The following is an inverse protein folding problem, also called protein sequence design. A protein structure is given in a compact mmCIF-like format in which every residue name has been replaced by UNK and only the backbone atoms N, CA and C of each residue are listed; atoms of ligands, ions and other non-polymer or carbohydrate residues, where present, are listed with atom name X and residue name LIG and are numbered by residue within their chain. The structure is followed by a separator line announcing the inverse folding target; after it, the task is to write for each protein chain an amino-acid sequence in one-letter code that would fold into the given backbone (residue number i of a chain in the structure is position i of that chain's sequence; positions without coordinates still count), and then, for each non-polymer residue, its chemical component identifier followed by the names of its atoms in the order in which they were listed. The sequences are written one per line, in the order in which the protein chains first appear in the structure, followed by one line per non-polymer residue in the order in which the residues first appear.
data_IF_260457563556
#
_entry.id   IF_260457563556
#
_cell.length_a   1.000
_cell.length_b   1.000
_cell.length_c   1.000
_cell.angle_alpha   90.00
_cell.angle_beta   90.00
_cell.angle_gamma   90.00
#
_symmetry.space_group_name_H-M   'P 1'
#
loop_
_entity.id
_entity.type
_entity.pdbx_description
1 polymer ?
#
# COMPACT_ATOMS: atom_id res chain seq x y z
N UNK A 1 -1.73 3.67 16.26
CA UNK A 1 -1.12 3.07 15.26
C UNK A 1 -2.19 2.26 14.80
N UNK A 2 -2.88 2.29 13.71
CA UNK A 2 -4.27 1.09 13.43
C UNK A 2 -2.75 0.06 12.13
N UNK A 3 -3.59 -0.81 12.72
CA UNK A 3 -2.63 -1.60 11.61
C UNK A 3 -3.45 -1.48 9.84
N UNK A 4 -2.85 -1.66 9.36
CA UNK A 4 -3.09 -1.92 7.84
C UNK A 4 -4.88 -2.86 7.34
N UNK A 5 -4.68 -4.08 7.85
CA UNK A 5 -5.63 -4.58 8.14
C UNK A 5 -6.67 -3.99 9.28
N UNK A 6 -6.69 -3.52 9.82
CA UNK A 6 -7.13 -2.73 10.53
C UNK A 6 -7.68 -1.34 9.94
N UNK A 7 -7.16 -0.87 9.01
CA UNK A 7 -7.85 0.06 7.77
C UNK A 7 -8.64 -0.43 7.03
N UNK A 8 -8.30 -1.49 6.06
CA UNK A 8 -8.63 -1.65 5.13
C UNK A 8 -10.20 -2.39 5.71
N UNK A 9 -10.68 -3.20 6.67
CA UNK A 9 -11.15 -3.93 7.41
C UNK A 9 -12.62 -2.12 7.53
N UNK A 10 -11.43 -1.27 8.04
CA UNK A 10 -12.71 0.17 8.01
C UNK A 10 -13.21 0.47 7.16
N UNK A 11 -12.18 0.75 6.30
CA UNK A 11 -12.66 1.55 4.79
C UNK A 11 -13.16 0.55 3.98
N UNK A 12 -13.28 -0.29 3.65
CA UNK A 12 -13.71 -1.32 2.42
C UNK A 12 -14.90 -1.94 3.56
N UNK A 13 -14.48 -3.53 4.30
CA UNK A 13 -15.57 -4.54 4.38
C UNK A 13 -16.40 -3.65 5.21
N UNK A 14 -15.79 -2.98 6.31
CA UNK A 14 -17.24 -2.42 7.20
C UNK A 14 -18.04 -1.26 6.19
N UNK A 15 -18.09 -0.92 5.73
CA UNK A 15 -19.20 -0.22 4.85
C UNK A 15 -20.25 -0.26 3.87
N UNK A 16 -19.30 -1.28 3.07
CA UNK A 16 -20.14 -1.67 1.84
C UNK A 16 -20.80 -3.25 2.21
N UNK A 17 -20.51 -3.74 3.94
CA UNK A 17 -21.59 -4.39 4.24
C UNK A 17 -23.35 -4.46 3.72
N UNK A 18 -23.73 -5.51 3.05
CA UNK A 18 -23.37 -6.84 3.00
C UNK A 18 -23.16 -7.41 1.27
N UNK A 19 -22.13 -8.29 1.60
CA UNK A 19 -21.33 -8.83 0.17
C UNK A 19 -22.04 -9.54 -0.44
N UNK A 20 -22.35 -9.68 -1.61
CA UNK A 20 -23.76 -10.66 -1.75
C UNK A 20 -22.67 -12.22 -2.72
N UNK A 21 -21.25 -11.66 -2.96
CA UNK A 21 -20.23 -12.68 -3.66
C UNK A 21 -19.07 -12.54 -2.89
N UNK A 22 -18.14 -13.63 -3.33
CA UNK A 22 -16.77 -13.87 -3.08
C UNK A 22 -15.64 -12.27 -4.15
N UNK A 23 -16.52 -12.45 -5.57
CA UNK A 23 -16.13 -11.65 -6.39
C UNK A 23 -16.07 -10.47 -6.52
N UNK A 24 -17.42 -9.78 -5.74
CA UNK A 24 -17.46 -8.10 -5.64
C UNK A 24 -16.03 -8.08 -4.08
N UNK A 25 -16.15 -8.82 -2.97
CA UNK A 25 -14.47 -8.78 -1.92
C UNK A 25 -13.50 -8.66 -2.81
N UNK A 26 -12.81 -9.46 -3.77
CA UNK A 26 -12.18 -9.38 -4.58
C UNK A 26 -11.49 -8.50 -4.98
N UNK A 27 -13.07 -8.01 -6.13
CA UNK A 27 -12.66 -6.65 -6.69
C UNK A 27 -12.32 -5.31 -5.92
N UNK A 28 -13.12 -4.84 -4.73
CA UNK A 28 -12.78 -3.61 -3.58
C UNK A 28 -11.84 -4.29 -3.29
N UNK A 29 -10.81 -5.45 -2.70
CA UNK A 29 -9.49 -5.35 -2.43
C UNK A 29 -8.51 -5.09 -3.15
N UNK A 30 -8.91 -5.72 -4.41
CA UNK A 30 -8.06 -4.83 -5.46
C UNK A 30 -7.59 -3.61 -6.18
N UNK A 31 -8.79 -2.88 -5.98
CA UNK A 31 -8.49 -1.38 -5.97
C UNK A 31 -8.37 -1.02 -4.92
N UNK A 32 -8.75 -1.75 -3.63
CA UNK A 32 -8.28 -0.72 -2.32
C UNK A 32 -6.41 -0.77 -2.74
N UNK A 33 -6.00 -2.16 -2.84
CA UNK A 33 -4.59 -2.37 -2.69
C UNK A 33 -3.76 -1.25 -3.65
N UNK A 34 -4.33 -1.03 -5.09
CA UNK A 34 -4.24 -0.37 -5.72
C UNK A 34 -4.03 1.11 -5.45
N UNK A 35 -5.05 1.43 -4.54
CA UNK A 35 -5.04 2.89 -4.33
C UNK A 35 -4.26 3.27 -3.04
N UNK A 36 -4.18 2.09 -2.43
CA UNK A 36 -3.07 1.76 -0.91
C UNK A 36 -1.95 2.72 -1.41
N UNK A 37 -1.28 1.13 -2.44
CA UNK A 37 0.37 1.42 -3.01
C UNK A 37 0.41 2.83 -3.54
N UNK A 38 -0.07 3.12 -4.67
CA UNK A 38 -0.06 4.05 -5.52
C UNK A 38 -0.76 5.56 -5.57
N UNK A 39 -1.64 5.64 -4.55
CA UNK A 39 -2.16 7.05 -4.54
C UNK A 39 -2.50 7.60 -3.19
N UNK A 40 -2.49 6.65 -1.85
CA UNK A 40 -2.44 6.82 -0.65
C UNK A 40 -1.24 7.62 -0.43
N UNK A 41 -1.09 8.75 0.44
CA UNK A 41 0.07 9.67 1.01
C UNK A 41 0.04 8.98 2.44
N UNK A 42 1.07 8.87 2.76
CA UNK A 42 1.56 7.99 4.24
C UNK A 42 2.58 9.11 4.91
N UNK A 43 1.92 9.61 5.93
CA UNK A 43 2.88 10.77 6.66
C UNK A 43 3.84 10.16 7.23
N UNK A 44 4.05 9.00 7.81
CA UNK A 44 5.17 8.34 8.29
C UNK A 44 6.28 8.04 7.26
N UNK A 45 5.96 7.78 6.35
CA UNK A 45 7.06 7.67 5.38
C UNK A 45 7.38 8.85 4.29
N UNK A 46 6.92 10.24 4.37
CA UNK A 46 7.38 11.56 3.96
C UNK A 46 6.00 11.68 2.69
N UNK A 47 5.30 11.55 3.39
CA UNK A 47 3.86 12.07 2.74
C UNK A 47 4.02 11.34 1.01
N UNK A 48 4.33 10.71 0.40
CA UNK A 48 4.65 9.87 -0.64
C UNK A 48 3.82 8.50 -0.52
N UNK A 49 3.24 7.93 -1.78
CA UNK A 49 2.61 6.97 -1.59
C UNK A 49 3.89 5.74 -1.18
N UNK A 50 3.43 4.27 -0.74
CA UNK A 50 4.10 3.30 -0.36
C UNK A 50 5.17 2.52 -1.62
N UNK A 51 4.40 2.74 -2.58
CA UNK A 51 4.86 1.73 -3.81
C UNK A 51 6.38 3.00 -4.67
N UNK A 52 5.95 4.69 -4.19
CA UNK A 52 7.02 5.00 -4.61
C UNK A 52 8.81 5.00 -3.41
N UNK A 53 7.71 5.05 -2.19
CA UNK A 53 8.85 4.81 -0.73
C UNK A 53 9.91 3.81 -0.67
N UNK A 54 9.01 2.86 -1.58
CA UNK A 54 9.63 1.20 -1.77
C UNK A 54 10.79 1.15 -3.11
N UNK A 55 10.42 2.06 -3.79
CA UNK A 55 10.97 2.21 -5.52
C UNK A 55 12.43 3.35 -4.78
N UNK A 56 12.25 3.91 -3.92
CA UNK A 56 13.29 5.18 -3.63
C UNK A 56 14.05 4.09 -2.50
N UNK A 57 13.42 3.27 -1.70
CA UNK A 57 14.35 2.22 -0.94
C UNK A 57 15.73 1.54 -1.75
N UNK A 58 15.01 0.75 -2.76
CA UNK A 58 15.63 0.22 -3.60
C UNK A 58 16.31 0.63 -4.33
N UNK A 59 16.14 1.60 -4.78
CA UNK A 59 17.51 2.75 -5.99
C UNK A 59 18.42 3.06 -4.82
N UNK A 60 18.48 3.71 -3.72
CA UNK A 60 19.43 3.76 -2.66
C UNK A 60 20.17 2.75 -1.94
N UNK A 61 19.15 1.40 -1.51
CA UNK A 61 20.22 0.83 -1.75
C UNK A 61 21.18 -0.30 -2.78
N UNK A 62 20.18 -0.41 -4.29
CA UNK A 62 21.31 -0.84 -5.39
C UNK A 62 22.82 0.43 -5.24
N UNK A 63 22.27 1.52 -5.46
CA UNK A 63 23.54 2.67 -5.77
C UNK A 63 24.92 2.51 -4.33
N UNK A 64 24.09 2.10 -3.28
CA UNK A 64 24.86 1.40 -2.65
C UNK A 64 26.01 0.49 -2.69
N UNK A 65 25.08 -0.74 -2.67
CA UNK A 65 25.84 -2.04 -3.68
C UNK A 65 26.86 -1.93 -4.42
N UNK A 66 26.38 -0.88 -5.74
CA UNK A 66 27.31 -0.57 -6.73
C UNK A 66 28.72 0.08 -6.28
N UNK A 67 28.72 0.96 -5.34
CA UNK A 67 29.27 1.99 -4.47
C UNK A 67 30.49 1.16 -3.71
N UNK A 68 29.96 0.33 -3.31
CA UNK A 68 30.63 -0.45 -2.30
C UNK A 68 31.53 -1.74 -3.11
N UNK A 69 31.60 -1.97 -4.37
CA UNK A 69 31.96 -3.30 -5.46
C UNK A 69 33.03 -2.53 -6.20
N UNK A 70 33.38 -1.64 -5.76
CA UNK A 70 34.45 -0.82 -6.68
C UNK A 70 35.85 -0.27 -5.77
#
# INVERSE_FOLDING_TARGET
MESTIGLFKTEVIKPQRPWKTLSHVELATAEWVDWYNHRRLHGEIGHIPPAEYEANFYRATTNLQVTANI
#
